data_IF_204643083971
#
_entry.id   IF_204643083971
#
_cell.length_a   1.000
_cell.length_b   1.000
_cell.length_c   1.000
_cell.angle_alpha   90.00
_cell.angle_beta   90.00
_cell.angle_gamma   90.00
#
_symmetry.space_group_name_H-M   'P 1'
#
loop_
_entity.id
_entity.type
_entity.pdbx_description
1 polymer ?
#
# COMPACT_ATOMS: atom_id res chain seq x y z
N UNK A 1 18.45 -17.55 -43.34
CA UNK A 1 19.50 -16.51 -43.11
C UNK A 1 18.85 -16.04 -41.62
N UNK A 2 19.17 -16.43 -40.45
CA UNK A 2 18.22 -15.72 -39.34
C UNK A 2 19.30 -15.03 -38.97
N UNK A 3 18.86 -13.49 -38.94
CA UNK A 3 19.29 -11.96 -38.42
C UNK A 3 19.15 -12.15 -37.09
N UNK A 4 20.30 -11.84 -36.17
CA UNK A 4 20.23 -11.84 -34.77
C UNK A 4 19.55 -10.38 -34.37
N UNK A 5 18.17 -10.40 -33.87
CA UNK A 5 17.26 -9.68 -33.74
C UNK A 5 17.62 -8.86 -32.20
N UNK A 6 18.78 -7.94 -32.00
CA UNK A 6 18.72 -7.26 -30.59
C UNK A 6 17.63 -6.42 -30.02
N UNK A 7 17.31 -6.74 -29.29
CA UNK A 7 16.43 -5.81 -28.27
C UNK A 7 17.16 -4.86 -28.03
N UNK A 8 15.91 -3.48 -28.49
CA UNK A 8 16.94 -2.27 -28.38
C UNK A 8 16.79 -2.33 -26.30
N UNK A 9 17.73 -1.63 -26.60
CA UNK A 9 18.62 -1.39 -25.16
C UNK A 9 18.03 -0.60 -24.23
N UNK A 10 17.19 -1.33 -23.61
CA UNK A 10 16.02 -0.95 -22.06
C UNK A 10 16.98 -0.59 -21.31
N UNK A 11 17.52 0.90 -20.86
CA UNK A 11 18.22 1.06 -19.38
C UNK A 11 16.98 0.58 -18.79
N UNK A 12 17.83 0.10 -17.55
CA UNK A 12 16.60 -0.47 -16.31
C UNK A 12 16.47 0.73 -15.59
N UNK A 13 14.87 1.36 -15.25
CA UNK A 13 14.95 2.85 -14.24
C UNK A 13 15.52 1.97 -13.07
N UNK A 14 16.35 3.62 -12.94
CA UNK A 14 17.23 3.02 -11.64
C UNK A 14 16.76 3.30 -9.97
N UNK A 15 15.30 3.40 -10.09
CA UNK A 15 14.40 4.02 -9.25
C UNK A 15 13.42 2.60 -8.41
N UNK A 16 13.81 2.33 -6.93
CA UNK A 16 13.79 1.97 -6.04
C UNK A 16 12.17 2.04 -5.81
N UNK A 17 11.42 1.11 -5.91
CA UNK A 17 9.53 1.05 -6.32
C UNK A 17 9.58 1.57 -4.45
N UNK A 18 10.14 0.87 -3.77
CA UNK A 18 10.09 0.38 -2.50
C UNK A 18 10.32 2.28 -1.84
N UNK A 19 11.40 2.78 -2.44
CA UNK A 19 11.82 3.99 -1.91
C UNK A 19 10.84 5.18 -1.89
N UNK A 20 10.33 4.63 -3.08
CA UNK A 20 8.70 5.65 -3.46
C UNK A 20 7.70 5.36 -2.92
N UNK A 21 6.83 4.24 -2.23
CA UNK A 21 6.31 3.73 -1.34
C UNK A 21 6.48 4.00 -0.10
N UNK A 22 8.02 4.68 0.62
CA UNK A 22 8.11 5.04 1.75
C UNK A 22 7.84 6.61 1.84
N UNK A 23 8.42 7.29 0.50
CA UNK A 23 8.15 8.19 0.22
C UNK A 23 6.33 9.08 0.31
N UNK A 24 5.69 8.22 -0.49
CA UNK A 24 4.20 8.52 -0.09
C UNK A 24 3.70 7.92 1.10
N UNK A 25 4.26 6.83 1.85
CA UNK A 25 3.67 7.31 3.29
C UNK A 25 4.11 8.10 3.88
N UNK A 26 5.47 8.87 4.38
CA UNK A 26 6.28 9.86 5.14
C UNK A 26 5.05 11.31 4.47
N UNK A 27 4.83 11.14 3.41
CA UNK A 27 4.16 12.40 2.88
C UNK A 27 2.53 12.48 3.08
N UNK A 28 2.18 10.94 3.53
CA UNK A 28 0.42 10.53 4.24
C UNK A 28 0.80 10.88 5.37
N UNK A 29 1.68 11.22 6.49
CA UNK A 29 1.75 11.00 7.51
C UNK A 29 0.96 12.64 8.15
N UNK A 30 1.48 13.65 7.25
CA UNK A 30 0.90 14.94 7.66
C UNK A 30 -0.97 15.09 7.71
N UNK A 31 -0.74 14.39 5.87
CA UNK A 31 -2.58 14.27 6.05
C UNK A 31 -3.09 13.86 7.20
N UNK A 32 -2.67 12.98 7.45
CA UNK A 32 -3.69 11.48 8.39
C UNK A 32 -3.24 12.34 9.72
N UNK A 33 -2.38 12.96 9.93
CA UNK A 33 -2.29 13.92 11.66
C UNK A 33 -3.53 15.06 11.71
N UNK A 34 -3.82 15.80 10.07
CA UNK A 34 -4.82 16.79 10.22
C UNK A 34 -6.12 15.83 9.90
N UNK A 35 -6.69 14.81 9.55
CA UNK A 35 -7.72 14.17 9.51
C UNK A 35 -8.09 13.86 10.47
N UNK A 36 -7.11 12.92 11.75
CA UNK A 36 -7.61 12.63 12.98
C UNK A 36 -7.95 13.74 14.00
N UNK A 37 -7.28 15.06 13.56
CA UNK A 37 -7.61 16.79 14.58
C UNK A 37 -8.86 16.95 14.04
N UNK A 38 -9.41 16.70 12.90
CA UNK A 38 -11.09 17.21 12.34
C UNK A 38 -11.76 16.77 12.58
N UNK A 39 -11.34 14.69 12.34
CA UNK A 39 -12.47 14.10 12.79
C UNK A 39 -12.54 12.97 14.12
N UNK A 40 -11.93 13.13 14.94
CA UNK A 40 -11.47 12.69 15.81
C UNK A 40 -10.76 11.23 15.36
N UNK A 41 -11.18 10.61 17.10
CA UNK A 41 -10.04 8.68 17.29
C UNK A 41 -10.89 7.74 16.22
N UNK A 42 -12.17 8.54 15.27
CA UNK A 42 -12.31 6.66 14.45
C UNK A 42 -11.37 6.66 13.48
N UNK A 43 -11.10 8.00 12.77
CA UNK A 43 -10.25 7.99 12.05
C UNK A 43 -9.24 6.88 12.01
N UNK A 44 -8.34 6.77 13.62
CA UNK A 44 -7.51 6.12 13.17
C UNK A 44 -7.65 5.03 13.67
N UNK A 45 -8.97 4.15 14.16
CA UNK A 45 -9.39 2.94 14.40
C UNK A 45 -9.60 2.50 12.66
N UNK A 46 -10.32 3.52 11.89
CA UNK A 46 -10.08 2.73 10.74
C UNK A 46 -9.47 2.71 9.88
N UNK A 47 -8.09 4.02 9.82
CA UNK A 47 -6.65 3.18 9.15
C UNK A 47 -6.13 2.11 9.90
N UNK A 48 -6.48 1.70 10.92
CA UNK A 48 -5.30 0.24 12.01
C UNK A 48 -6.39 -0.63 11.32
N UNK A 49 -7.85 -0.65 11.28
CA UNK A 49 -8.59 -1.95 10.95
C UNK A 49 -8.29 -2.33 9.08
N UNK A 50 -8.26 -0.97 8.68
CA UNK A 50 -8.12 -0.83 6.92
C UNK A 50 -6.77 -1.75 6.48
N UNK A 51 -5.72 -1.05 7.22
CA UNK A 51 -4.21 -1.92 7.17
C UNK A 51 -3.95 -3.38 7.76
N UNK A 52 -4.92 -3.76 8.82
CA UNK A 52 -4.47 -5.02 9.23
C UNK A 52 -5.68 -5.68 8.35
N UNK A 53 -6.55 -5.48 7.76
CA UNK A 53 -7.42 -6.72 6.56
C UNK A 53 -6.49 -6.46 5.49
N UNK A 54 -6.28 -5.29 4.88
CA UNK A 54 -5.19 -5.49 3.77
C UNK A 54 -3.71 -6.11 3.80
N UNK A 55 -3.30 -6.12 5.23
CA UNK A 55 -2.13 -6.76 5.53
C UNK A 55 -2.56 -8.61 5.40
N UNK A 56 -3.81 -9.27 6.18
CA UNK A 56 -3.83 -10.29 6.44
C UNK A 56 -4.71 -10.55 4.33
N UNK A 57 -5.41 -9.87 4.19
CA UNK A 57 -5.64 -10.04 2.86
C UNK A 57 -4.34 -10.45 1.96
N UNK A 58 -3.78 -9.98 1.59
CA UNK A 58 -2.76 -9.57 0.86
C UNK A 58 -1.82 -11.34 1.60
N UNK A 59 -1.38 -11.11 2.54
CA UNK A 59 -0.58 -12.66 3.43
C UNK A 59 -1.67 -14.04 2.89
N UNK A 60 -2.98 -14.03 2.55
CA UNK A 60 -3.80 -15.03 2.74
C UNK A 60 -3.65 -14.78 0.40
N UNK A 61 -3.99 -14.20 0.23
CA UNK A 61 -3.61 -14.41 -1.36
C UNK A 61 -2.27 -14.75 -1.89
N UNK A 62 -1.12 -14.23 -0.88
CA UNK A 62 0.27 -14.26 -1.59
C UNK A 62 0.57 -16.13 -0.80
N UNK A 63 -0.53 -16.39 -0.16
CA UNK A 63 -0.22 -18.04 0.55
C UNK A 63 -0.79 -18.95 -0.43
N UNK A 64 -1.91 -18.68 -1.23
CA UNK A 64 -2.79 -19.53 -1.87
C UNK A 64 -2.33 -19.14 -3.50
N UNK A 65 -1.71 -18.25 -3.36
CA UNK A 65 -0.75 -18.53 -4.90
C UNK A 65 0.91 -19.25 -5.24
N UNK A 66 1.38 -19.53 -3.77
CA UNK A 66 2.68 -20.32 -2.98
C UNK A 66 3.60 -19.16 -3.33
N UNK A 67 3.23 -18.00 -3.39
CA UNK A 67 4.73 -16.54 -3.78
C UNK A 67 5.23 -16.54 -2.12
N UNK A 68 6.70 -16.35 -2.11
CA UNK A 68 7.21 -16.29 -0.91
C UNK A 68 6.65 -14.37 -0.43
N UNK A 69 6.00 -14.59 1.18
CA UNK A 69 5.71 -13.74 1.70
C UNK A 69 6.68 -12.22 2.11
N UNK A 70 7.75 -12.20 2.00
CA UNK A 70 8.56 -11.43 2.73
C UNK A 70 8.98 -10.76 1.70
N UNK A 71 9.48 -10.80 0.49
CA UNK A 71 9.19 -9.40 -0.39
C UNK A 71 7.87 -8.75 -0.60
N UNK A 72 7.00 -9.28 -0.69
CA UNK A 72 6.06 -8.84 -1.11
C UNK A 72 5.25 -7.77 -0.19
N UNK A 73 5.29 -8.28 0.92
CA UNK A 73 5.17 -7.50 2.22
C UNK A 73 5.77 -6.18 2.51
N UNK A 74 7.16 -6.06 2.04
CA UNK A 74 8.52 -5.36 2.57
C UNK A 74 8.60 -4.39 1.68
N UNK A 75 7.59 -4.18 0.66
CA UNK A 75 7.65 -3.27 -0.63
C UNK A 75 6.84 -1.97 0.21
N UNK A 76 5.61 -2.35 0.93
CA UNK A 76 4.83 -1.23 1.59
C UNK A 76 3.73 -0.50 1.14
N UNK A 77 3.62 -1.38 -0.26
CA UNK A 77 2.49 -1.19 -1.26
C UNK A 77 0.79 -1.30 -0.58
N UNK A 78 0.46 -2.01 0.04
CA UNK A 78 -0.38 -2.77 0.99
C UNK A 78 -0.76 -1.34 1.88
N UNK A 79 0.40 -1.47 2.76
CA UNK A 79 0.13 -0.10 3.43
C UNK A 79 -0.55 1.28 3.23
N UNK A 80 0.36 1.44 2.17
CA UNK A 80 -0.50 3.08 1.30
C UNK A 80 -1.23 2.82 0.88
N UNK A 81 -2.07 1.75 -0.13
CA UNK A 81 -3.26 1.06 -0.47
C UNK A 81 -4.63 1.08 0.62
N UNK A 82 -4.71 0.17 1.56
CA UNK A 82 -4.88 0.64 3.20
C UNK A 82 -5.45 1.57 3.78
N UNK A 83 -4.11 2.70 3.50
CA UNK A 83 -4.24 3.75 4.40
C UNK A 83 -4.99 4.83 3.39
N UNK A 84 -4.50 4.60 1.76
CA UNK A 84 -5.41 5.50 1.29
C UNK A 84 -6.85 5.21 1.02
N UNK A 85 -7.57 3.99 1.03
CA UNK A 85 -8.84 3.47 0.95
C UNK A 85 -9.47 3.98 2.67
N UNK A 86 -8.67 3.77 3.70
CA UNK A 86 -8.91 4.50 5.06
C UNK A 86 -9.32 5.46 4.87
N UNK A 87 -8.55 6.80 4.30
CA UNK A 87 -8.75 8.19 4.63
C UNK A 87 -10.32 8.52 3.31
N UNK A 88 -10.58 7.80 2.35
CA UNK A 88 -11.25 8.03 1.43
C UNK A 88 -12.37 7.55 1.66
N UNK A 89 -12.81 6.33 2.84
CA UNK A 89 -13.78 6.34 4.13
C UNK A 89 -14.74 7.51 4.79
N UNK A 90 -15.91 7.73 4.66
CA UNK A 90 -16.34 8.65 5.66
C UNK A 90 -15.60 8.66 7.31
N UNK A 91 -15.55 8.91 7.89
CA UNK A 91 -15.66 8.72 9.14
C UNK A 91 -16.44 8.72 10.38
N UNK A 92 -17.73 8.60 9.96
CA UNK A 92 -18.80 8.43 10.27
C UNK A 92 -18.85 7.07 10.15
N UNK A 93 -18.79 6.17 9.36
CA UNK A 93 -18.34 4.87 8.57
C UNK A 93 -18.76 4.14 10.05
N UNK A 94 -19.57 3.16 9.99
CA UNK A 94 -19.03 2.02 10.86
C UNK A 94 -18.00 1.40 10.94
N UNK A 95 -17.40 0.94 12.19
CA UNK A 95 -16.18 0.32 12.53
C UNK A 95 -16.16 -1.30 11.51
N UNK A 96 -16.98 -1.44 11.05
CA UNK A 96 -17.03 -2.92 10.66
C UNK A 96 -16.52 -3.00 9.29
N UNK A 97 -17.32 -1.97 7.94
CA UNK A 97 -17.20 -1.83 7.00
C UNK A 97 -15.90 -1.68 6.40
N UNK A 98 -14.72 -1.47 7.40
CA UNK A 98 -13.34 -1.44 6.98
C UNK A 98 -12.90 -2.31 5.97
#
# INVERSE_FOLDING_TARGET
MRFPTTSSPHTAPINDLSRLMRQVLLALIPGSLVAIYFFGWGVLLNIVLAVAVGLLSEAAMLALRGRPLRPFLSDGSVIVSAWLLAVCLPPLAPWWIP
#
